data_IF_035358558373
#
_entry.id   IF_035358558373
#
_cell.length_a   1.000
_cell.length_b   1.000
_cell.length_c   1.000
_cell.angle_alpha   90.00
_cell.angle_beta   90.00
_cell.angle_gamma   90.00
#
_symmetry.space_group_name_H-M   'P 1'
#
loop_
_entity.id
_entity.type
_entity.pdbx_description
1 polymer ?
#
# COMPACT_ATOMS: atom_id res chain seq x y z
N UNK A 1 -15.52 19.32 26.49
CA UNK A 1 -16.32 18.01 25.49
C UNK A 1 -14.97 17.03 25.68
N UNK A 2 -15.10 15.67 26.22
CA UNK A 2 -13.87 14.84 26.42
C UNK A 2 -13.93 14.31 25.19
N UNK A 3 -13.01 13.97 24.52
CA UNK A 3 -13.39 12.68 23.14
C UNK A 3 -12.61 11.34 23.77
N UNK A 4 -14.28 10.88 23.60
CA UNK A 4 -14.40 9.70 23.63
C UNK A 4 -14.19 8.70 22.56
N UNK A 5 -13.65 8.81 21.49
CA UNK A 5 -13.24 8.12 20.69
C UNK A 5 -12.25 7.22 21.20
N UNK A 6 -13.00 5.75 20.88
CA UNK A 6 -12.10 4.89 21.20
C UNK A 6 -10.68 5.00 20.41
N UNK A 7 -9.50 5.40 21.05
CA UNK A 7 -8.24 5.46 20.64
C UNK A 7 -7.54 4.04 20.42
N UNK A 8 -7.90 3.63 19.10
CA UNK A 8 -7.33 2.13 18.67
C UNK A 8 -5.78 2.35 19.06
N UNK A 9 -5.14 1.20 19.94
CA UNK A 9 -3.47 1.35 20.24
C UNK A 9 -3.33 0.23 18.94
N UNK A 10 -2.67 1.08 18.06
CA UNK A 10 -1.97 0.38 17.21
C UNK A 10 0.06 -0.07 17.58
N UNK A 11 -0.20 -1.02 17.20
CA UNK A 11 1.60 -1.52 17.62
C UNK A 11 2.54 -0.76 16.65
N UNK A 12 2.14 -0.84 15.24
CA UNK A 12 3.31 -0.55 14.18
C UNK A 12 2.67 0.33 13.31
N UNK A 13 1.48 1.42 13.59
CA UNK A 13 0.89 2.32 13.13
C UNK A 13 0.76 3.23 14.31
N UNK A 14 0.82 4.65 13.63
CA UNK A 14 0.46 5.86 14.59
C UNK A 14 -0.62 6.16 13.88
N UNK A 15 -1.98 6.70 13.69
CA UNK A 15 -3.25 7.55 13.43
C UNK A 15 -3.57 8.37 14.39
N UNK A 16 -4.02 9.34 13.22
CA UNK A 16 -4.16 10.88 13.79
C UNK A 16 -5.30 11.92 12.84
N UNK A 17 -6.59 12.43 13.74
CA UNK A 17 -7.68 12.65 12.63
C UNK A 17 -7.34 13.96 12.81
N UNK A 18 -7.37 14.97 11.78
CA UNK A 18 -7.36 16.55 11.71
C UNK A 18 -8.48 16.57 10.57
N UNK A 19 -9.52 16.79 11.71
CA UNK A 19 -10.98 16.89 10.64
C UNK A 19 -11.47 15.69 10.14
N UNK A 20 -11.69 16.26 8.38
CA UNK A 20 -12.29 15.01 7.58
C UNK A 20 -10.95 14.04 7.40
N UNK A 21 -9.71 14.31 7.70
CA UNK A 21 -8.87 13.53 7.16
C UNK A 21 -7.85 12.76 7.87
N UNK A 22 -7.69 11.57 8.05
CA UNK A 22 -7.24 10.48 8.99
C UNK A 22 -5.58 10.37 8.39
N UNK A 23 -4.95 10.71 9.06
CA UNK A 23 -3.08 10.51 8.93
C UNK A 23 -2.49 9.43 9.69
N UNK A 24 -2.16 8.16 8.79
CA UNK A 24 -1.92 7.24 9.35
C UNK A 24 -0.33 7.25 8.67
N UNK A 25 0.42 6.95 9.56
CA UNK A 25 2.28 6.51 9.34
C UNK A 25 2.51 5.48 10.27
N UNK A 26 3.76 4.45 8.66
CA UNK A 26 3.77 3.39 9.42
C UNK A 26 5.03 3.56 10.59
N UNK A 27 5.26 2.79 11.98
CA UNK A 27 6.14 3.50 13.07
C UNK A 27 7.37 2.25 12.60
N UNK A 28 8.33 2.11 11.94
CA UNK A 28 9.55 1.35 11.64
C UNK A 28 10.21 1.06 12.62
N UNK A 29 10.01 1.50 13.80
CA UNK A 29 11.00 2.21 15.26
C UNK A 29 11.52 0.71 15.47
N UNK A 30 11.21 -1.02 15.35
CA UNK A 30 11.71 -1.72 15.72
C UNK A 30 11.94 -2.77 14.82
N UNK A 31 12.12 -2.10 13.22
CA UNK A 31 12.03 -3.12 12.04
C UNK A 31 12.53 -2.93 11.04
N UNK A 32 13.75 -1.86 10.86
CA UNK A 32 14.25 -1.54 9.61
C UNK A 32 13.50 -0.88 8.42
N UNK A 33 12.58 -0.54 8.63
CA UNK A 33 11.62 -0.24 7.42
C UNK A 33 10.67 -1.22 7.23
N UNK A 34 11.11 -2.35 6.97
CA UNK A 34 9.80 -3.31 6.52
C UNK A 34 8.25 -3.18 6.96
N UNK A 35 7.52 -3.63 6.07
CA UNK A 35 6.16 -4.17 6.63
C UNK A 35 5.83 -5.72 7.26
N UNK A 36 5.49 -5.40 8.57
CA UNK A 36 5.46 -6.51 9.35
C UNK A 36 4.20 -7.34 9.40
N UNK A 37 3.72 -8.33 9.59
CA UNK A 37 2.05 -9.06 9.92
C UNK A 37 1.50 -8.10 11.09
N UNK A 38 2.49 -7.40 12.24
CA UNK A 38 1.45 -6.52 12.92
C UNK A 38 0.73 -4.93 12.58
N UNK A 39 2.10 -4.70 11.11
CA UNK A 39 1.70 -3.54 10.40
C UNK A 39 0.23 -4.14 9.92
N UNK A 40 0.70 -4.88 9.15
CA UNK A 40 -0.77 -5.31 8.18
C UNK A 40 -1.76 -5.70 8.98
N UNK A 41 -1.57 -6.16 10.39
CA UNK A 41 -3.07 -6.32 11.23
C UNK A 41 -3.27 -4.93 11.72
N UNK A 42 -2.58 -3.85 12.28
CA UNK A 42 -2.96 -2.37 12.70
C UNK A 42 -3.74 -2.27 11.38
N UNK A 43 -3.37 -2.42 10.11
CA UNK A 43 -4.13 -1.34 9.00
C UNK A 43 -5.24 -2.13 8.61
N UNK A 44 -5.32 -3.40 8.65
CA UNK A 44 -7.01 -4.21 8.54
C UNK A 44 -7.79 -3.83 9.59
N UNK A 45 -7.63 -3.74 10.89
CA UNK A 45 -8.34 -3.09 11.80
C UNK A 45 -8.96 -1.56 11.47
N UNK A 46 -7.71 -0.70 11.36
CA UNK A 46 -8.39 0.40 10.89
C UNK A 46 -9.17 0.78 10.06
N UNK A 47 -8.73 0.06 8.64
CA UNK A 47 -9.52 -0.27 7.44
C UNK A 47 -11.09 -0.55 7.80
N UNK A 48 -11.50 -1.49 8.51
CA UNK A 48 -12.38 -2.14 9.14
C UNK A 48 -12.88 -1.23 9.37
N UNK A 49 -12.78 -0.21 10.86
CA UNK A 49 -13.17 1.06 11.24
C UNK A 49 -13.58 1.69 10.44
N UNK A 50 -13.08 2.17 9.59
CA UNK A 50 -13.48 3.52 8.37
C UNK A 50 -15.07 3.13 7.94
N UNK A 51 -15.35 2.45 8.27
CA UNK A 51 -17.22 1.85 7.33
C UNK A 51 -17.75 2.65 8.45
N UNK A 52 -17.50 2.41 9.62
CA UNK A 52 -18.14 3.19 11.09
C UNK A 52 -18.24 4.70 10.98
N UNK A 53 -16.86 5.38 10.20
CA UNK A 53 -16.76 6.78 10.49
C UNK A 53 -16.57 7.22 9.20
N UNK A 54 -17.82 7.67 8.35
CA UNK A 54 -18.47 8.90 6.99
C UNK A 54 -17.67 10.01 7.68
N UNK A 55 -17.28 10.65 8.56
CA UNK A 55 -16.94 11.31 8.89
C UNK A 55 -15.58 11.95 8.48
N UNK A 56 -14.87 10.11 8.37
CA UNK A 56 -13.47 10.40 7.19
C UNK A 56 -13.69 9.97 5.77
N UNK A 57 -12.90 11.03 5.47
CA UNK A 57 -12.90 11.36 3.91
C UNK A 57 -11.84 11.38 2.79
N UNK A 58 -10.78 11.52 4.02
CA UNK A 58 -8.92 11.15 2.78
C UNK A 58 -8.70 10.45 4.13
N UNK A 59 -8.26 9.08 3.18
CA UNK A 59 -7.18 8.53 4.38
C UNK A 59 -5.98 9.04 3.71
N UNK A 60 -4.72 9.43 4.55
CA UNK A 60 -3.47 9.48 4.26
C UNK A 60 -2.49 8.41 4.97
N UNK A 61 -1.92 7.80 3.89
CA UNK A 61 -0.89 7.08 4.32
C UNK A 61 0.89 7.37 4.09
N UNK A 62 1.54 7.49 4.66
CA UNK A 62 2.48 7.60 5.41
C UNK A 62 4.09 6.79 6.10
N UNK A 63 5.06 7.00 6.06
CA UNK A 63 5.79 6.38 6.85
C UNK A 63 6.46 7.64 7.61
N UNK A 64 7.05 7.38 8.80
CA UNK A 64 8.14 7.39 9.71
C UNK A 64 9.37 7.38 9.29
N UNK A 65 11.17 8.09 9.62
CA UNK A 65 11.75 7.43 8.93
C UNK A 65 12.57 8.05 7.76
N UNK A 66 13.58 7.12 6.96
CA UNK A 66 14.06 7.51 5.90
C UNK A 66 13.35 7.15 4.70
N UNK A 67 12.88 5.90 4.51
CA UNK A 67 12.18 5.24 3.69
C UNK A 67 10.60 4.79 4.03
N UNK A 68 9.83 4.67 2.95
CA UNK A 68 8.54 4.53 3.27
C UNK A 68 8.50 3.04 3.18
N UNK A 69 8.91 2.14 2.50
CA UNK A 69 8.93 0.81 3.18
C UNK A 69 10.01 0.22 2.04
N UNK A 70 11.17 -0.77 3.23
CA UNK A 70 11.83 -1.48 2.03
C UNK A 70 11.10 -2.68 1.44
N UNK A 71 9.88 -3.36 2.00
CA UNK A 71 9.11 -4.30 1.82
C UNK A 71 8.43 -5.27 2.89
N UNK A 72 7.93 -6.47 2.55
CA UNK A 72 7.96 -7.38 3.58
C UNK A 72 8.99 -8.16 4.29
N UNK A 73 8.32 -8.28 5.76
CA UNK A 73 9.60 -8.96 6.22
C UNK A 73 9.88 -10.18 6.19
N UNK A 74 10.70 -10.91 5.59
CA UNK A 74 11.04 -12.19 5.25
C UNK A 74 11.58 -12.83 6.30
N UNK A 75 11.85 -12.42 7.45
CA UNK A 75 12.13 -13.26 8.67
C UNK A 75 10.79 -13.55 9.19
N UNK A 76 9.65 -13.05 9.41
CA UNK A 76 8.42 -13.16 9.54
C UNK A 76 8.02 -14.71 8.57
N UNK A 77 8.62 -14.62 7.42
CA UNK A 77 7.85 -15.98 6.31
C UNK A 77 8.62 -16.87 7.12
N UNK A 78 10.43 -16.49 6.67
CA UNK A 78 10.61 -17.95 7.30
C UNK A 78 10.49 -18.54 8.39
N UNK A 79 9.81 -17.93 9.69
CA UNK A 79 9.89 -18.23 11.49
C UNK A 79 8.65 -18.88 10.92
N UNK A 80 7.01 -18.01 9.90
CA UNK A 80 6.21 -18.95 9.93
C UNK A 80 5.88 -20.35 9.37
N UNK A 81 7.05 -20.29 8.47
CA UNK A 81 6.80 -21.57 7.62
C UNK A 81 8.20 -23.02 8.44
N UNK A 82 8.86 -22.28 9.31
CA UNK A 82 9.43 -23.19 10.12
C UNK A 82 8.26 -23.53 11.79
N UNK A 83 7.74 -22.86 12.01
CA UNK A 83 6.44 -22.86 13.19
C UNK A 83 5.34 -23.96 12.36
N UNK A 84 5.05 -23.84 11.41
CA UNK A 84 4.46 -24.21 10.43
C UNK A 84 5.02 -25.16 9.00
N UNK A 85 5.47 -26.22 8.82
CA UNK A 85 5.93 -26.89 7.36
C UNK A 85 4.95 -26.99 6.09
N UNK A 86 3.95 -27.28 6.80
CA UNK A 86 2.45 -27.20 5.70
C UNK A 86 2.36 -25.80 4.94
N UNK A 87 3.02 -24.67 5.88
CA UNK A 87 2.56 -23.32 5.45
C UNK A 87 1.22 -22.75 5.67
N UNK A 88 0.72 -23.22 6.00
CA UNK A 88 -0.77 -22.50 6.22
C UNK A 88 -1.01 -21.22 6.58
N UNK A 89 0.04 -21.34 7.88
CA UNK A 89 0.68 -19.88 9.07
C UNK A 89 1.04 -18.94 7.37
N UNK A 90 2.14 -19.09 6.60
CA UNK A 90 2.55 -18.36 5.63
C UNK A 90 1.47 -18.10 4.56
N UNK A 91 0.41 -18.67 4.35
CA UNK A 91 -0.62 -18.37 3.29
C UNK A 91 -1.56 -17.56 4.18
N UNK A 92 -1.85 -17.69 5.34
CA UNK A 92 -2.74 -16.51 5.95
C UNK A 92 -2.24 -15.32 6.06
N UNK A 93 -1.10 -15.02 6.42
CA UNK A 93 -0.04 -13.93 5.42
C UNK A 93 -0.41 -13.20 4.68
N UNK A 94 0.06 -14.30 3.77
CA UNK A 94 -0.25 -13.70 2.21
C UNK A 94 -1.69 -13.30 2.07
N UNK A 95 -2.64 -13.66 2.22
CA UNK A 95 -3.60 -13.68 2.26
C UNK A 95 -4.31 -12.59 2.92
N UNK A 96 -3.67 -11.72 4.04
CA UNK A 96 -4.25 -10.98 4.99
C UNK A 96 -3.77 -9.45 4.34
N UNK A 97 -2.46 -9.85 3.36
CA UNK A 97 -1.84 -8.78 2.29
C UNK A 97 -2.99 -8.41 1.63
N UNK A 98 -3.28 -9.27 0.63
CA UNK A 98 -4.60 -9.13 -0.28
C UNK A 98 -5.72 -8.59 0.42
N UNK A 99 -5.96 -9.00 1.53
CA UNK A 99 -7.13 -8.54 2.09
C UNK A 99 -7.08 -6.72 2.56
N UNK A 100 -6.11 -6.32 2.81
CA UNK A 100 -5.19 -4.80 3.11
C UNK A 100 -5.53 -4.30 1.95
N UNK A 101 -5.19 -4.84 0.61
CA UNK A 101 -5.07 -4.23 -0.46
C UNK A 101 -6.22 -3.62 -1.20
N UNK A 102 -7.28 -5.04 -1.15
CA UNK A 102 -8.57 -4.35 -1.26
C UNK A 102 -9.38 -3.67 -0.82
N UNK A 103 -9.22 -3.43 0.60
CA UNK A 103 -9.73 -2.68 1.28
C UNK A 103 -9.20 -1.54 1.46
N UNK A 104 -7.95 -1.30 0.98
CA UNK A 104 -7.59 0.12 0.49
C UNK A 104 -8.25 0.90 -0.75
N UNK A 105 -8.49 -0.40 -1.91
CA UNK A 105 -9.36 -0.18 -2.90
C UNK A 105 -10.71 0.35 -2.70
N UNK A 106 -11.53 0.00 -1.71
CA UNK A 106 -12.86 -0.18 -1.34
C UNK A 106 -13.22 0.50 -0.70
N UNK A 107 -12.40 1.02 0.26
CA UNK A 107 -13.10 1.64 1.69
C UNK A 107 -13.07 3.12 1.15
N UNK A 108 -14.37 3.69 1.21
CA UNK A 108 -15.29 4.85 1.03
C UNK A 108 -14.54 6.45 1.05
N UNK A 109 -13.24 5.97 2.08
CA UNK A 109 -12.10 7.55 2.02
C UNK A 109 -11.20 7.72 0.69
N UNK A 110 -11.36 8.66 0.16
CA UNK A 110 -9.80 8.64 -0.62
C UNK A 110 -8.83 8.42 -0.30
N UNK A 111 -8.10 7.50 -0.78
CA UNK A 111 -6.49 7.27 -0.15
C UNK A 111 -5.43 7.76 -0.93
N UNK A 112 -4.94 8.62 -0.16
CA UNK A 112 -3.36 9.50 -0.55
C UNK A 112 -2.05 8.37 -0.01
N UNK A 113 -1.36 8.16 -0.64
CA UNK A 113 0.21 7.75 -0.40
C UNK A 113 1.22 8.80 -0.58
N UNK A 114 1.79 9.24 0.62
CA UNK A 114 2.83 10.00 0.73
C UNK A 114 4.00 9.47 0.39
N UNK A 115 4.96 9.50 -0.37
CA UNK A 115 5.96 8.34 -0.52
C UNK A 115 7.34 9.17 -0.66
N UNK A 116 8.70 8.41 0.04
CA UNK A 116 9.61 9.40 0.36
C UNK A 116 10.72 8.26 0.43
N UNK A 117 12.27 8.34 0.26
CA UNK A 117 13.13 7.78 0.45
C UNK A 117 12.81 5.73 -0.64
N UNK A 118 13.23 5.12 -0.17
CA UNK A 118 13.02 4.18 -0.89
C UNK A 118 11.55 3.20 -0.87
N UNK A 119 10.52 2.60 -1.76
CA UNK A 119 9.48 2.15 -1.62
C UNK A 119 10.03 1.07 -2.68
N UNK A 120 9.99 -0.23 -1.59
CA UNK A 120 10.35 -1.83 -2.32
C UNK A 120 9.22 -2.62 -2.40
N UNK A 121 9.28 -3.31 -3.22
CA UNK A 121 8.83 -4.82 -3.15
C UNK A 121 6.42 -4.50 -2.30
N UNK A 122 6.76 -5.35 -1.24
CA UNK A 122 5.56 -4.94 -0.99
C UNK A 122 5.07 -3.58 -0.46
N UNK A 123 5.87 -2.50 -0.15
CA UNK A 123 5.97 -1.39 0.12
C UNK A 123 5.00 -0.73 -1.18
N UNK A 124 5.78 -1.16 -2.43
CA UNK A 124 4.98 -0.34 -3.54
C UNK A 124 3.65 -1.34 -3.55
N UNK A 125 3.57 -2.25 -3.91
CA UNK A 125 2.17 -3.13 -4.08
C UNK A 125 1.30 -2.05 -2.93
N UNK A 126 1.54 -1.68 -2.33
CA UNK A 126 0.44 -1.78 -1.31
C UNK A 126 -0.15 0.20 -1.61
N UNK A 127 1.32 0.34 -2.35
CA UNK A 127 0.96 2.30 -2.46
C UNK A 127 0.37 2.07 -4.00
N UNK A 128 -0.09 0.95 -4.52
CA UNK A 128 -0.42 1.02 -5.60
C UNK A 128 -1.22 0.95 -5.35
N UNK A 129 -2.45 0.32 -4.46
CA UNK A 129 -3.73 0.73 -3.93
C UNK A 129 -4.29 1.77 -3.85
N UNK A 130 -3.72 2.81 -2.95
CA UNK A 130 -4.37 4.08 -2.63
C UNK A 130 -4.57 4.70 -3.83
N UNK A 131 -5.57 5.59 -4.09
CA UNK A 131 -6.12 6.15 -4.88
C UNK A 131 -5.35 7.21 -5.66
N UNK A 132 -4.68 7.98 -4.65
CA UNK A 132 -3.24 9.00 -5.31
C UNK A 132 -2.12 8.95 -4.95
N UNK A 133 -0.83 9.30 -5.51
CA UNK A 133 0.65 8.93 -5.10
C UNK A 133 1.18 9.94 -5.04
N UNK A 134 1.67 10.68 -4.20
CA UNK A 134 2.42 11.70 -4.38
C UNK A 134 4.20 11.02 -3.73
N UNK A 135 4.92 11.52 -4.70
CA UNK A 135 6.51 10.74 -4.20
C UNK A 135 7.59 12.04 -4.28
N UNK A 136 8.62 12.06 -3.19
CA UNK A 136 9.68 12.75 -2.88
C UNK A 136 11.03 12.37 -4.33
N UNK A 137 11.03 13.91 -5.59
CA UNK A 137 12.02 13.18 -5.92
C UNK A 137 13.09 12.88 -6.21
N UNK A 138 13.95 12.61 -4.88
CA UNK A 138 14.46 11.58 -3.97
C UNK A 138 14.06 10.06 -4.29
N UNK A 139 12.71 9.99 -4.62
CA UNK A 139 12.60 8.20 -4.40
C UNK A 139 12.91 7.60 -5.27
N UNK A 140 13.43 6.46 -4.49
CA UNK A 140 13.60 5.40 -5.21
C UNK A 140 13.05 4.09 -5.25
N UNK A 141 12.65 3.27 -6.13
CA UNK A 141 11.54 2.17 -6.12
C UNK A 141 12.18 0.89 -7.13
N UNK A 142 11.79 -0.21 -6.34
CA UNK A 142 12.33 -1.13 -7.03
C UNK A 142 11.47 -2.83 -6.64
N UNK A 143 10.86 -3.45 -7.41
CA UNK A 143 10.50 -4.86 -7.29
C UNK A 143 11.60 -6.08 -7.57
N UNK A 144 11.75 -5.97 -5.96
CA UNK A 144 13.09 -6.91 -5.79
C UNK A 144 12.85 -8.70 -6.05
N UNK A 145 12.02 -9.45 -6.11
CA UNK A 145 10.94 -10.82 -5.75
C UNK A 145 11.70 -11.54 -6.82
N UNK A 146 12.01 -11.23 -7.77
CA UNK A 146 12.83 -12.12 -8.84
C UNK A 146 14.46 -12.65 -8.29
N UNK A 147 14.57 -11.52 -8.05
CA UNK A 147 16.17 -11.20 -7.83
C UNK A 147 16.41 -12.24 -6.40
N UNK A 148 15.67 -12.24 -5.59
CA UNK A 148 15.92 -12.88 -4.36
C UNK A 148 14.79 -14.25 -4.78
N UNK A 149 14.62 -14.61 -5.41
CA UNK A 149 14.26 -16.19 -5.45
C UNK A 149 12.91 -16.65 -5.52
N UNK A 150 11.81 -15.51 -5.19
CA UNK A 150 10.44 -15.13 -5.17
C UNK A 150 10.16 -14.80 -6.11
N UNK A 151 8.73 -15.32 -6.23
CA UNK A 151 7.33 -14.66 -7.55
C UNK A 151 7.07 -13.50 -7.11
N UNK A 152 6.60 -12.50 -7.67
CA UNK A 152 6.19 -11.12 -7.40
C UNK A 152 4.93 -11.53 -6.43
N UNK A 153 4.31 -12.35 -5.50
CA UNK A 153 3.14 -12.83 -4.89
C UNK A 153 2.78 -11.93 -3.83
N UNK A 154 2.19 -10.56 -4.24
CA UNK A 154 1.81 -10.47 -2.89
C UNK A 154 0.65 -9.07 -3.03
N UNK A 155 -0.48 -9.37 -2.29
CA UNK A 155 -1.41 -8.91 -2.07
C UNK A 155 -2.13 -8.41 -3.46
N UNK A 156 -1.89 -8.76 -4.48
CA UNK A 156 -2.38 -8.39 -6.11
C UNK A 156 -1.83 -7.14 -6.55
N UNK A 157 -0.40 -6.68 -5.87
CA UNK A 157 0.09 -5.91 -6.27
C UNK A 157 0.88 -5.76 -8.16
N UNK A 158 0.96 -6.99 -8.37
CA UNK A 158 1.23 -7.39 -9.86
C UNK A 158 0.53 -6.97 -11.08
N UNK A 159 -0.52 -7.64 -10.86
CA UNK A 159 -1.72 -7.11 -11.09
C UNK A 159 -2.02 -5.40 -11.72
N UNK A 160 -2.12 -4.96 -10.34
CA UNK A 160 -2.81 -3.68 -10.21
C UNK A 160 -1.54 -2.69 -10.81
N UNK A 161 0.14 -2.71 -10.49
CA UNK A 161 0.96 -2.24 -11.45
C UNK A 161 1.29 -2.73 -12.96
N UNK A 162 1.00 -3.52 -13.45
CA UNK A 162 0.38 -4.05 -14.39
C UNK A 162 -0.64 -2.79 -15.56
N UNK A 163 -1.48 -2.56 -14.76
CA UNK A 163 -3.27 -1.85 -14.91
C UNK A 163 -2.67 -0.81 -14.86
N UNK A 164 -1.75 -0.09 -14.32
CA UNK A 164 -1.12 1.18 -14.06
C UNK A 164 -0.19 1.91 -14.79
N UNK A 165 0.66 1.06 -14.93
CA UNK A 165 2.14 1.25 -15.59
C UNK A 165 2.52 0.43 -16.90
N UNK A 166 1.39 -0.18 -17.10
CA UNK A 166 1.65 -1.08 -18.12
C UNK A 166 2.79 -2.00 -18.48
N UNK A 167 1.96 -2.81 -19.22
CA UNK A 167 2.25 -4.62 -19.31
C UNK A 167 3.97 -4.51 -19.38
N UNK A 168 4.54 -4.01 -20.46
CA UNK A 168 5.71 -4.34 -21.35
C UNK A 168 6.94 -3.38 -20.04
N UNK A 169 6.33 -2.36 -19.57
CA UNK A 169 8.06 -2.05 -18.41
C UNK A 169 7.86 -2.30 -17.26
N UNK A 170 6.49 -2.89 -16.95
CA UNK A 170 6.22 -3.45 -15.33
C UNK A 170 7.20 -4.80 -15.90
N UNK A 171 7.31 -5.75 -16.34
CA UNK A 171 7.41 -6.79 -17.34
C UNK A 171 9.40 -6.49 -17.16
N UNK A 172 9.31 -5.35 -17.41
CA UNK A 172 10.98 -5.10 -17.50
C UNK A 172 11.34 -5.05 -16.78
N UNK A 173 10.92 -4.07 -15.33
CA UNK A 173 11.37 -3.59 -14.23
C UNK A 173 10.97 -5.13 -13.08
N UNK A 174 10.74 -6.04 -13.15
CA UNK A 174 10.40 -7.13 -12.47
C UNK A 174 11.15 -7.90 -12.96
N UNK A 175 11.34 -8.30 -14.22
CA UNK A 175 11.88 -9.65 -14.27
C UNK A 175 13.84 -8.77 -13.84
N UNK A 176 14.16 -7.40 -14.54
CA UNK A 176 15.62 -7.25 -14.33
C UNK A 176 15.69 -6.75 -12.63
N UNK A 177 14.77 -6.42 -11.76
CA UNK A 177 14.78 -6.06 -10.45
C UNK A 177 15.47 -5.02 -10.20
N UNK A 178 15.14 -4.06 -11.81
CA UNK A 178 16.22 -2.52 -11.75
C UNK A 178 15.72 -1.47 -10.59
N UNK A 179 16.65 -1.31 -10.40
CA UNK A 179 15.47 0.21 -9.16
C UNK A 179 15.58 1.19 -10.23
N UNK A 180 14.54 2.42 -10.53
CA UNK A 180 14.10 3.19 -11.31
C UNK A 180 13.40 4.43 -9.82
N UNK A 181 13.83 5.76 -10.60
CA UNK A 181 13.83 7.14 -9.84
C UNK A 181 12.27 7.09 -9.64
N UNK A 182 12.01 8.51 -9.11
CA UNK A 182 10.32 9.68 -8.72
C UNK A 182 9.98 9.92 -10.46
N UNK A 183 11.14 10.55 -11.23
CA UNK A 183 10.83 10.72 -13.00
C UNK A 183 10.34 9.20 -13.24
N UNK A 184 10.65 8.05 -13.16
CA UNK A 184 10.56 6.94 -14.10
C UNK A 184 8.68 6.70 -13.50
N UNK A 185 8.73 6.91 -11.96
CA UNK A 185 7.62 6.41 -11.98
C UNK A 185 6.33 7.14 -11.88
N UNK A 186 6.69 8.83 -12.10
CA UNK A 186 5.51 8.86 -12.57
C UNK A 186 5.16 8.98 -14.02
N UNK A 187 6.44 9.12 -15.30
CA UNK A 187 6.39 8.91 -16.76
C UNK A 187 5.38 7.18 -16.37
N UNK A 188 5.36 6.19 -15.73
CA UNK A 188 4.63 5.10 -16.01
C UNK A 188 3.26 5.10 -15.35
N UNK A 189 3.04 6.46 -14.52
CA UNK A 189 1.43 6.13 -13.95
C UNK A 189 1.84 6.06 -12.63
N UNK A 190 2.63 5.03 -11.88
CA UNK A 190 2.34 4.75 -10.75
C UNK A 190 2.61 5.93 -9.58
N UNK A 191 3.49 7.20 -10.04
CA UNK A 191 3.09 8.40 -9.25
C UNK A 191 2.49 9.16 -9.99
N UNK A 192 1.43 10.15 -9.48
CA UNK A 192 0.43 11.25 -9.98
C UNK A 192 1.25 12.27 -10.12
N UNK A 193 2.09 12.90 -8.58
CA UNK A 193 3.00 13.84 -8.34
C UNK A 193 3.67 13.34 -8.11
N UNK A 194 5.50 14.64 -8.46
CA UNK A 194 6.20 13.96 -8.00
C UNK A 194 7.40 16.05 -7.81
N UNK A 195 7.36 15.82 -6.32
CA UNK A 195 8.18 17.22 -5.41
C UNK A 195 8.90 17.03 -4.71
N UNK A 196 10.14 18.09 -4.38
CA UNK A 196 10.92 18.01 -3.08
C UNK A 196 10.46 17.87 -2.04
N UNK A 197 11.34 16.84 -1.90
CA UNK A 197 10.66 15.97 -0.11
C UNK A 197 10.15 17.64 0.78
N UNK A 198 10.42 18.64 0.65
CA UNK A 198 10.48 19.64 1.51
C UNK A 198 8.70 20.44 1.48
N UNK A 199 8.33 20.01 -0.31
CA UNK A 199 6.86 20.48 -0.64
C UNK A 199 6.18 19.38 -0.53
N UNK A 200 6.52 18.26 -0.82
CA UNK A 200 5.56 17.03 -0.76
C UNK A 200 4.24 17.31 -0.39
N UNK A 201 4.44 18.03 0.77
CA UNK A 201 2.72 18.00 2.06
C UNK A 201 2.35 18.79 1.14
N UNK A 202 2.37 20.51 0.96
CA UNK A 202 1.94 21.05 0.15
C UNK A 202 1.36 20.93 -1.33
N UNK A 203 1.98 19.65 -1.84
CA UNK A 203 1.60 19.02 -3.07
C UNK A 203 0.35 17.86 -2.51
N UNK A 204 0.18 17.43 -1.48
CA UNK A 204 -0.83 16.38 -1.29
C UNK A 204 -1.84 17.81 -0.38
N UNK A 205 -1.63 18.38 0.06
CA UNK A 205 -3.14 19.56 0.68
C UNK A 205 -3.70 20.08 -0.56
N UNK A 206 -2.40 20.23 -1.37
CA UNK A 206 -3.68 21.04 -2.92
C UNK A 206 -4.73 19.64 -3.31
N UNK A 207 -3.86 18.39 -2.82
CA UNK A 207 -5.44 17.52 -3.11
C UNK A 207 -6.99 17.45 -2.31
N UNK A 208 -6.10 17.70 -0.73
CA UNK A 208 -7.06 17.31 0.00
C UNK A 208 -7.90 18.49 0.19
N UNK A 209 -8.04 19.85 -0.12
CA UNK A 209 -8.45 20.20 0.11
C UNK A 209 -10.07 20.77 -0.96
N UNK A 210 -9.92 20.32 -2.25
CA UNK A 210 -11.05 19.86 -3.12
C UNK A 210 -11.46 18.66 -2.47
N UNK A 211 -10.93 17.75 -2.34
CA UNK A 211 -11.54 16.39 -1.69
C UNK A 211 -12.50 16.81 -0.76
N UNK A 212 -11.95 17.26 0.55
CA UNK A 212 -13.07 17.31 1.84
C UNK A 212 -14.27 18.69 1.67
N UNK A 213 -14.32 19.19 0.61
CA UNK A 213 -15.42 19.94 0.10
C UNK A 213 -16.54 19.06 -1.00
N UNK A 214 -15.77 18.34 -1.76
CA UNK A 214 -17.04 17.83 -2.48
C UNK A 214 -18.12 16.67 -2.13
N UNK A 215 -18.79 16.11 -2.87
CA UNK A 215 -19.99 14.90 -1.75
C UNK A 215 -19.59 14.04 -2.08
N UNK A 216 -19.71 13.68 -0.58
CA UNK A 216 -19.13 12.48 0.21
C UNK A 216 -19.62 10.78 -0.59
N UNK A 217 -20.86 11.04 -1.37
CA UNK A 217 -21.32 10.41 -1.99
C UNK A 217 -21.24 10.17 -3.61
N UNK A 218 -20.71 11.52 -3.90
CA UNK A 218 -20.11 11.51 -5.25
C UNK A 218 -18.74 11.01 -5.28
N UNK A 219 -17.90 11.16 -4.59
CA UNK A 219 -16.58 10.44 -4.29
C UNK A 219 -16.35 8.79 -4.01
N UNK A 220 -17.57 8.48 -2.90
CA UNK A 220 -17.58 7.28 -3.07
C UNK A 220 -17.79 6.13 -4.45
N UNK A 221 -19.38 6.85 -4.80
CA UNK A 221 -19.34 6.16 -6.22
C UNK A 221 -18.22 6.43 -7.15
N UNK A 222 -18.27 7.27 -7.57
CA UNK A 222 -16.32 7.79 -8.27
C UNK A 222 -15.36 6.64 -8.53
N UNK A 223 -15.19 6.18 -7.01
CA UNK A 223 -13.76 5.44 -6.23
C UNK A 223 -14.78 3.78 -6.69
N UNK A 224 -16.06 4.12 -6.40
CA UNK A 224 -16.08 2.34 -6.62
C UNK A 224 -16.41 1.91 -8.46
N UNK A 225 -16.61 2.99 -8.92
CA UNK A 225 -16.47 2.87 -10.40
C UNK A 225 -15.31 2.58 -10.85
N UNK A 226 -14.40 3.21 -10.64
CA UNK A 226 -12.96 3.32 -10.78
C UNK A 226 -12.10 1.33 -10.39
N UNK A 227 -12.72 1.08 -9.14
CA UNK A 227 -12.49 -0.43 -8.73
C UNK A 227 -12.88 -1.26 -9.48
N UNK A 228 -14.39 -1.07 -10.04
CA UNK A 228 -14.93 -1.86 -10.92
C UNK A 228 -13.83 -1.78 -11.97
N UNK A 229 -13.61 -0.89 -12.74
CA UNK A 229 -12.57 -0.79 -14.04
C UNK A 229 -11.09 -1.74 -13.68
N UNK A 230 -10.49 -1.75 -12.40
CA UNK A 230 -9.51 -2.23 -12.16
C UNK A 230 -9.48 -3.65 -12.04
N UNK A 231 -11.05 -3.85 -11.17
CA UNK A 231 -10.60 -5.47 -11.84
C UNK A 231 -11.42 -6.20 -12.59
N UNK A 232 -12.13 -5.55 -13.67
CA UNK A 232 -11.84 -6.14 -14.75
C UNK A 232 -10.96 -6.28 -15.79
N UNK A 233 -9.80 -5.26 -15.48
CA UNK A 233 -8.83 -5.72 -16.50
C UNK A 233 -7.83 -6.23 -15.74
N UNK A 234 -8.48 -6.88 -14.36
CA UNK A 234 -7.05 -7.77 -13.75
C UNK A 234 -8.60 -9.41 -13.52
N UNK A 235 -9.08 -9.29 -14.26
CA UNK A 235 -10.15 -10.98 -14.32
C UNK A 235 -9.53 -11.78 -14.51
N UNK A 236 -8.01 -11.90 -14.94
CA UNK A 236 -6.99 -13.26 -15.33
C UNK A 236 -6.63 -12.84 -13.80
N UNK A 237 -6.24 -12.34 -13.23
CA UNK A 237 -5.07 -11.97 -12.00
C UNK A 237 -5.12 -13.55 -11.25
N UNK A 238 -3.90 -13.49 -11.03
CA UNK A 238 -3.67 -14.65 -10.51
C UNK A 238 -3.96 -14.48 -8.84
N UNK A 239 -3.78 -13.43 -8.60
CA UNK A 239 -3.34 -12.91 -7.47
C UNK A 239 -3.92 -13.63 -6.05
N UNK A 240 -5.03 -14.20 -6.50
CA UNK A 240 -5.37 -15.13 -5.61
C UNK A 240 -4.87 -16.58 -5.30
N UNK A 241 -3.89 -16.77 -6.26
CA UNK A 241 -3.00 -17.68 -6.27
C UNK A 241 -1.38 -17.07 -5.39
N UNK A 242 -1.18 -15.93 -5.06
CA UNK A 242 -0.45 -15.12 -3.86
C UNK A 242 -0.03 -16.13 -3.11
N UNK A 243 -0.69 -16.11 -2.05
CA UNK A 243 -0.33 -16.93 -0.89
C UNK A 243 0.36 -18.58 -1.15
N UNK A 244 -0.32 -19.15 -2.51
CA UNK A 244 0.07 -20.20 -2.52
C UNK A 244 1.57 -20.67 -3.55
N UNK A 245 1.53 -19.77 -4.12
CA UNK A 245 2.76 -19.41 -5.18
C UNK A 245 4.38 -18.89 -4.18
N UNK A 246 3.64 -18.46 -3.12
CA UNK A 246 4.80 -17.60 -2.27
C UNK A 246 4.97 -18.94 -1.13
N UNK A 247 3.97 -19.86 -0.99
CA UNK A 247 4.50 -20.80 0.14
C UNK A 247 4.80 -22.50 -0.63
N UNK A 248 4.99 -22.08 -2.02
CA UNK A 248 5.64 -23.07 -2.74
C UNK A 248 7.00 -22.74 -3.22
N UNK A 249 7.45 -21.75 -3.16
CA UNK A 249 8.48 -21.12 -3.64
C UNK A 249 9.63 -21.17 -2.07
N UNK A 250 9.35 -20.77 -1.18
CA UNK A 250 10.01 -20.86 -0.03
C UNK A 250 9.99 -22.50 0.67
N UNK A 251 9.63 -23.22 0.52
CA UNK A 251 9.34 -24.65 0.90
C UNK A 251 10.94 -25.45 0.09
#
# INVERSE_FOLDING_TARGET
MIDTSPRLRFKALSAEQDGPVLRVRFNPSEQDGTLTAAALDDLADLLHTLHERPDIRVLLLSAVGDDFCLGADRGEYGAALAADPTGAALRRMADKAYRVCDALENTHAVTIARLHGKVIGAGLALASFCDLRAGADSCRFRMPEVGVGLPPAWGGGMGRLIVEGGAARIRELMLTCETFDAATAHRLGILHKVAPLGELDAVIDAWVRPLVRRSPEALTLTKRMFAGYSRAARSSDVALLDAYLLTAQLK
#
